data_IF_505107744105
#
_entry.id   IF_505107744105
#
_cell.length_a   1.000
_cell.length_b   1.000
_cell.length_c   1.000
_cell.angle_alpha   90.00
_cell.angle_beta   90.00
_cell.angle_gamma   90.00
#
_symmetry.space_group_name_H-M   'P 1'
#
loop_
_entity.id
_entity.type
_entity.pdbx_description
1 polymer ?
#
# COMPACT_ATOMS: atom_id res chain seq x y z
N UNK A 1 14.77 27.61 -22.87
CA UNK A 1 15.84 26.11 -21.88
C UNK A 1 15.63 26.26 -20.40
N UNK A 2 16.17 27.45 -19.69
CA UNK A 2 15.51 27.23 -18.26
C UNK A 2 14.55 26.33 -17.59
N UNK A 3 13.26 27.30 -18.21
CA UNK A 3 11.92 26.80 -17.68
C UNK A 3 11.83 25.27 -17.86
N UNK A 4 12.05 24.79 -18.95
CA UNK A 4 11.61 22.95 -18.72
C UNK A 4 12.75 22.58 -17.82
N UNK A 5 13.45 22.65 -17.65
CA UNK A 5 14.27 22.45 -16.44
C UNK A 5 13.65 22.50 -15.00
N UNK A 6 13.10 23.59 -14.84
CA UNK A 6 12.02 24.04 -13.55
C UNK A 6 11.21 23.44 -13.38
N UNK A 7 9.83 22.51 -14.53
CA UNK A 7 9.33 21.65 -14.58
C UNK A 7 9.64 20.72 -14.35
N UNK A 8 10.63 19.80 -14.79
CA UNK A 8 11.23 18.45 -14.83
C UNK A 8 11.39 18.49 -13.04
N UNK A 9 12.34 19.24 -12.87
CA UNK A 9 12.52 19.11 -11.02
C UNK A 9 10.81 19.02 -10.35
N UNK A 10 10.39 19.65 -10.65
CA UNK A 10 8.98 19.98 -10.00
C UNK A 10 8.19 18.85 -10.33
N UNK A 11 8.36 17.99 -11.27
CA UNK A 11 7.36 16.95 -11.58
C UNK A 11 8.44 15.81 -11.15
N UNK A 12 9.30 15.56 -10.82
CA UNK A 12 10.29 14.60 -10.19
C UNK A 12 10.10 14.41 -8.58
N UNK A 13 9.81 16.10 -8.12
CA UNK A 13 9.33 16.07 -6.66
C UNK A 13 8.30 15.71 -6.00
N UNK A 14 6.92 15.90 -7.10
CA UNK A 14 5.98 16.03 -7.00
C UNK A 14 5.74 14.11 -7.22
N UNK A 15 6.34 13.38 -8.43
CA UNK A 15 6.68 11.96 -8.16
C UNK A 15 7.23 11.48 -7.33
N UNK A 16 8.14 11.37 -7.08
CA UNK A 16 8.92 10.95 -5.50
C UNK A 16 7.89 11.06 -4.31
N UNK A 17 7.64 12.09 -3.72
CA UNK A 17 6.32 12.66 -2.93
C UNK A 17 5.69 11.29 -2.82
N UNK A 18 4.31 11.45 -4.35
CA UNK A 18 3.54 10.31 -4.69
C UNK A 18 3.91 9.18 -4.49
N UNK A 19 5.01 8.61 -4.76
CA UNK A 19 5.66 7.22 -4.36
C UNK A 19 6.06 7.00 -3.18
N UNK A 20 6.60 7.72 -2.22
CA UNK A 20 6.84 7.57 -1.39
C UNK A 20 5.50 7.62 0.10
N UNK A 21 4.22 8.30 -0.24
CA UNK A 21 3.40 8.67 0.46
C UNK A 21 2.82 7.06 0.18
N UNK A 22 2.60 6.70 -0.89
CA UNK A 22 1.08 5.84 -1.93
C UNK A 22 1.81 4.72 -1.63
N UNK A 23 3.02 4.21 -1.54
CA UNK A 23 3.40 2.80 -1.34
C UNK A 23 3.49 2.59 0.22
N UNK A 24 3.95 3.15 0.80
CA UNK A 24 3.96 3.22 2.47
C UNK A 24 2.52 2.84 2.72
N UNK A 25 1.30 4.03 2.18
CA UNK A 25 0.12 4.12 2.76
C UNK A 25 -0.37 2.48 2.98
N UNK A 26 -0.58 2.03 1.12
CA UNK A 26 -1.09 0.90 1.06
C UNK A 26 -0.31 -0.43 1.95
N UNK A 27 1.16 -0.37 1.94
CA UNK A 27 1.44 -1.63 2.21
C UNK A 27 1.07 -1.51 3.86
N UNK A 28 1.24 -0.90 4.61
CA UNK A 28 0.40 -0.25 6.17
C UNK A 28 -1.30 -0.95 5.82
N UNK A 29 -1.78 -0.55 4.83
CA UNK A 29 -3.26 -0.92 4.41
C UNK A 29 -3.58 -2.60 4.82
N UNK A 30 -2.20 -3.15 4.03
CA UNK A 30 -2.08 -4.74 4.20
C UNK A 30 -2.52 -5.47 5.42
N UNK A 31 -2.25 -4.37 6.50
CA UNK A 31 -2.26 -5.11 8.26
C UNK A 31 -3.66 -5.30 8.79
N UNK A 32 -4.27 -4.23 7.68
CA UNK A 32 -6.03 -4.53 7.79
C UNK A 32 -6.75 -5.70 7.81
N UNK A 33 -6.09 -6.59 6.33
CA UNK A 33 -6.88 -7.69 5.12
C UNK A 33 -6.21 -8.54 6.10
N UNK A 34 -6.10 -9.95 5.02
CA UNK A 34 -6.40 -10.87 5.55
C UNK A 34 -4.60 -11.01 5.19
N UNK A 35 -3.87 -12.26 6.13
CA UNK A 35 -2.41 -12.69 6.17
C UNK A 35 -2.09 -12.72 4.42
N UNK A 36 -2.88 -12.58 3.36
CA UNK A 36 -2.77 -13.08 2.25
C UNK A 36 -2.38 -11.84 1.61
N UNK A 37 -2.76 -10.93 1.69
CA UNK A 37 -2.55 -9.35 1.48
C UNK A 37 -1.36 -9.04 0.98
N UNK A 38 -0.29 -8.78 2.13
CA UNK A 38 0.85 -8.40 2.06
C UNK A 38 1.84 -9.30 0.62
N UNK A 39 1.76 -10.75 0.22
CA UNK A 39 1.84 -11.43 -0.49
C UNK A 39 0.99 -11.51 -2.09
N UNK A 40 0.16 -10.82 -1.86
CA UNK A 40 -0.69 -10.56 -2.96
C UNK A 40 -0.11 -8.96 -4.04
N UNK A 41 0.16 -8.36 -2.77
CA UNK A 41 0.31 -6.94 -2.75
C UNK A 41 2.19 -6.89 -3.47
N UNK A 42 2.81 -7.99 -2.86
CA UNK A 42 4.35 -7.55 -3.20
C UNK A 42 4.53 -8.67 -4.88
N UNK A 43 3.71 -9.67 -4.80
CA UNK A 43 3.87 -10.15 -6.22
C UNK A 43 2.90 -9.18 -7.37
N UNK A 44 2.14 -7.83 -6.99
CA UNK A 44 1.49 -7.77 -7.87
C UNK A 44 2.50 -6.26 -8.24
N UNK A 45 3.36 -5.97 -7.19
CA UNK A 45 4.32 -4.96 -7.69
C UNK A 45 5.45 -5.19 -8.44
N UNK A 46 5.40 -6.62 -8.33
CA UNK A 46 6.77 -7.60 -9.38
C UNK A 46 6.39 -7.66 -10.80
N UNK A 47 4.98 -8.31 -10.49
CA UNK A 47 4.19 -8.15 -12.05
C UNK A 47 4.05 -6.61 -13.12
N UNK A 48 3.51 -5.57 -12.05
CA UNK A 48 3.56 -4.21 -12.51
C UNK A 48 4.61 -3.59 -13.10
N UNK A 49 6.04 -3.84 -12.33
CA UNK A 49 7.68 -3.85 -13.29
C UNK A 49 7.99 -4.40 -14.40
N UNK A 50 7.78 -5.92 -14.74
CA UNK A 50 7.60 -6.68 -15.85
C UNK A 50 6.93 -6.39 -17.01
N UNK A 51 5.33 -5.71 -16.80
CA UNK A 51 4.83 -5.49 -17.26
C UNK A 51 4.30 -3.73 -17.59
N UNK A 52 4.96 -3.59 -16.90
CA UNK A 52 5.41 -2.05 -17.08
C UNK A 52 6.46 -1.94 -17.92
N UNK A 53 7.45 -2.32 -18.10
CA UNK A 53 8.84 -2.35 -18.54
C UNK A 53 8.28 -2.80 -20.29
N UNK A 54 7.96 -3.98 -20.32
CA UNK A 54 7.25 -4.36 -21.74
C UNK A 54 6.40 -3.56 -22.21
N UNK A 55 5.41 -3.21 -21.34
CA UNK A 55 4.29 -2.30 -22.16
C UNK A 55 5.34 -0.85 -22.65
N UNK A 56 6.21 -0.39 -21.87
CA UNK A 56 6.96 0.97 -22.51
C UNK A 56 7.68 0.54 -23.41
N UNK A 57 8.68 -0.73 -23.45
CA UNK A 57 9.41 -1.21 -24.58
C UNK A 57 8.42 -1.68 -25.91
N UNK A 58 7.25 -2.23 -25.42
CA UNK A 58 6.45 -2.47 -26.55
C UNK A 58 6.21 -0.71 -27.80
N UNK A 59 5.49 -0.26 -26.56
CA UNK A 59 5.16 1.23 -27.15
C UNK A 59 5.83 2.08 -28.11
N UNK A 60 7.49 2.11 -27.35
CA UNK A 60 8.52 2.87 -28.34
C UNK A 60 9.45 2.00 -28.93
N UNK A 61 9.61 0.32 -28.64
CA UNK A 61 10.42 0.02 -29.85
C UNK A 61 9.75 -0.83 -30.65
N UNK A 62 8.78 -1.33 -30.50
CA UNK A 62 7.63 -2.10 -31.55
C UNK A 62 6.85 -1.03 -32.16
N UNK A 63 6.15 0.02 -31.47
CA UNK A 63 5.70 0.67 -32.58
C UNK A 63 6.18 2.67 -32.96
N UNK A 64 7.53 2.42 -32.44
CA UNK A 64 8.14 3.55 -32.25
C UNK A 64 7.32 5.07 -32.25
N UNK A 65 6.55 5.09 -31.10
CA UNK A 65 5.92 5.92 -30.34
C UNK A 65 7.37 6.64 -29.66
N UNK A 66 6.86 8.21 -29.36
CA UNK A 66 7.60 8.93 -28.82
C UNK A 66 7.60 8.85 -27.16
N UNK A 67 8.77 8.90 -26.72
CA UNK A 67 8.89 7.80 -25.04
C UNK A 67 7.70 9.37 -24.62
N UNK A 68 7.18 10.19 -24.86
CA UNK A 68 6.10 11.51 -24.27
C UNK A 68 5.01 10.74 -24.60
N UNK A 69 4.19 10.25 -25.62
CA UNK A 69 3.37 9.68 -26.03
C UNK A 69 3.14 8.07 -25.70
N UNK A 70 4.22 7.53 -25.47
CA UNK A 70 3.80 6.18 -24.21
C UNK A 70 3.66 6.69 -23.01
N UNK A 71 4.74 7.67 -22.00
CA UNK A 71 4.13 7.38 -21.00
C UNK A 71 2.96 8.63 -20.67
N UNK A 72 1.80 9.16 -21.37
CA UNK A 72 1.09 9.78 -21.59
C UNK A 72 -0.28 8.53 -21.85
N UNK A 73 0.06 7.76 -23.00
CA UNK A 73 -0.61 6.05 -22.67
C UNK A 73 -0.81 5.77 -21.28
N UNK A 74 0.24 5.36 -20.76
CA UNK A 74 0.82 4.81 -19.70
C UNK A 74 0.31 5.68 -17.95
N UNK A 75 -0.88 6.60 -18.11
CA UNK A 75 -1.31 7.36 -17.22
C UNK A 75 -3.05 6.91 -17.31
N UNK A 76 -3.09 6.05 -17.74
CA UNK A 76 -4.50 5.22 -17.43
C UNK A 76 -4.17 4.42 -16.33
N UNK A 77 -2.98 3.91 -16.01
CA UNK A 77 -3.12 3.18 -15.11
C UNK A 77 -3.15 3.60 -13.64
N UNK A 78 -2.34 4.81 -13.13
CA UNK A 78 -2.98 5.19 -12.40
C UNK A 78 -4.25 5.72 -11.87
N UNK A 79 -5.09 5.87 -13.02
CA UNK A 79 -6.26 5.71 -12.65
C UNK A 79 -7.17 4.99 -12.27
N UNK A 80 -6.92 3.70 -12.87
CA UNK A 80 -7.30 2.32 -12.78
C UNK A 80 -6.64 2.20 -11.12
N UNK A 81 -5.76 2.46 -10.90
CA UNK A 81 -5.13 2.29 -9.14
C UNK A 81 -6.04 2.92 -8.42
N UNK A 82 -6.46 4.31 -8.84
CA UNK A 82 -7.37 4.88 -7.78
C UNK A 82 -8.89 4.32 -7.77
N UNK A 83 -9.36 4.17 -8.91
CA UNK A 83 -10.38 3.36 -8.69
C UNK A 83 -10.84 2.30 -8.33
N UNK A 84 -10.21 1.18 -7.98
CA UNK A 84 -9.72 0.14 -7.73
C UNK A 84 -9.47 0.01 -5.67
N UNK A 85 -8.69 1.57 -5.16
CA UNK A 85 -8.69 1.74 -3.89
C UNK A 85 -9.78 2.25 -3.62
N UNK A 86 -10.92 3.10 -4.48
CA UNK A 86 -11.93 3.31 -3.73
C UNK A 86 -12.66 2.41 -3.59
N UNK A 87 -13.10 1.47 -4.34
CA UNK A 87 -13.71 0.33 -4.19
C UNK A 87 -13.56 -0.84 -3.16
N UNK A 88 -12.22 -0.76 -3.57
CA UNK A 88 -11.82 -2.01 -1.92
C UNK A 88 -12.41 -0.97 -0.58
N UNK A 89 -11.96 -0.08 -0.72
CA UNK A 89 -12.48 0.84 0.63
C UNK A 89 -13.89 0.85 0.54
N UNK A 90 -14.73 1.28 0.31
CA UNK A 90 -16.20 0.90 0.17
C UNK A 90 -16.91 -0.50 0.32
N UNK A 91 -16.06 -1.50 -0.31
CA UNK A 91 -16.61 -3.27 -0.30
C UNK A 91 -16.45 -3.36 1.87
N UNK A 92 -15.29 -2.83 2.32
CA UNK A 92 -14.74 -2.66 3.41
C UNK A 92 -16.02 -2.20 3.93
N UNK A 93 -16.23 -0.80 4.21
CA UNK A 93 -17.17 -0.32 5.13
C UNK A 93 -18.21 -1.04 4.81
N UNK A 94 -18.60 -1.32 3.94
CA UNK A 94 -20.03 -2.65 3.44
C UNK A 94 -20.00 -3.91 4.31
N UNK A 95 -18.60 -4.10 4.65
CA UNK A 95 -18.63 -5.18 5.43
C UNK A 95 -18.27 -5.29 7.30
N UNK A 96 -17.93 -3.97 7.16
CA UNK A 96 -18.07 -3.78 8.50
C UNK A 96 -19.57 -3.43 9.09
N UNK A 97 -20.08 -2.54 8.72
CA UNK A 97 -21.56 -2.46 8.78
C UNK A 97 -22.43 -3.96 9.15
N UNK A 98 -22.47 -4.57 8.00
CA UNK A 98 -23.09 -6.21 8.01
C UNK A 98 -22.20 -6.63 9.53
N UNK A 99 -20.55 -6.92 9.35
CA UNK A 99 -20.53 -7.53 11.06
C UNK A 99 -20.91 -6.41 12.30
N UNK A 100 -21.19 -5.25 12.33
CA UNK A 100 -21.29 -4.63 13.46
C UNK A 100 -23.15 -5.07 13.73
N UNK A 101 -23.77 -4.99 12.20
CA UNK A 101 -25.59 -5.29 12.14
C UNK A 101 -25.63 -6.42 12.97
N UNK A 102 -24.94 -7.61 12.45
CA UNK A 102 -24.99 -8.75 12.71
C UNK A 102 -24.87 -9.18 14.30
N UNK A 103 -23.74 -8.80 15.20
CA UNK A 103 -23.65 -8.01 16.37
C UNK A 103 -25.03 -7.91 17.29
N UNK A 104 -25.39 -6.38 16.58
CA UNK A 104 -26.27 -5.62 17.30
C UNK A 104 -27.75 -6.68 16.97
N UNK A 105 -27.60 -7.50 16.32
CA UNK A 105 -28.95 -8.11 16.21
C UNK A 105 -29.02 -9.37 17.18
N UNK A 106 -28.19 -10.03 17.41
CA UNK A 106 -27.71 -11.21 18.55
C UNK A 106 -27.68 -10.65 20.42
N UNK A 107 -28.07 -9.78 20.23
CA UNK A 107 -27.78 -8.45 21.44
C UNK A 107 -29.28 -7.74 21.88
N UNK A 108 -30.30 -8.46 21.88
CA UNK A 108 -31.36 -8.56 22.04
C UNK A 108 -31.56 -8.32 23.98
N UNK A 109 -32.48 -6.96 24.68
CA UNK A 109 -32.26 -6.98 25.30
C UNK A 109 -33.34 -7.45 26.72
N UNK A 110 -33.05 -9.13 26.66
CA UNK A 110 -34.06 -9.54 27.74
C UNK A 110 -33.52 -11.11 28.54
N UNK A 111 -33.32 -10.99 29.47
CA UNK A 111 -32.74 -12.06 30.61
C UNK A 111 -31.60 -11.90 31.06
N UNK A 112 -30.84 -11.15 32.50
CA UNK A 112 -30.87 -11.58 33.30
C UNK A 112 -29.20 -12.40 33.33
N UNK A 113 -28.39 -12.43 32.89
CA UNK A 113 -27.60 -13.28 33.44
C UNK A 113 -26.24 -12.20 33.49
N UNK A 114 -26.09 -11.90 34.61
CA UNK A 114 -24.75 -11.34 34.83
C UNK A 114 -23.43 -11.51 35.07
N UNK A 115 -22.56 -11.98 33.98
CA UNK A 115 -21.34 -12.29 34.21
C UNK A 115 -20.28 -11.54 32.51
N UNK A 116 -20.83 -10.41 32.13
CA UNK A 116 -20.20 -9.78 31.29
C UNK A 116 -18.74 -9.52 31.80
N UNK A 117 -17.89 -11.30 31.41
CA UNK A 117 -16.49 -10.81 32.16
C UNK A 117 -16.16 -9.32 30.87
N UNK A 118 -16.21 -8.29 31.30
CA UNK A 118 -15.39 -6.69 30.83
C UNK A 118 -14.10 -7.82 30.82
N UNK A 119 -13.45 -8.29 30.05
CA UNK A 119 -12.21 -7.65 29.89
C UNK A 119 -11.66 -6.35 29.81
N UNK A 120 -11.19 -6.05 31.02
CA UNK A 120 -10.70 -4.80 31.30
C UNK A 120 -9.19 -5.03 30.77
N UNK A 121 -9.31 -4.24 29.51
CA UNK A 121 -8.01 -4.47 28.65
C UNK A 121 -7.70 -3.02 28.72
N UNK A 122 -6.90 -3.10 30.15
CA UNK A 122 -6.06 -1.93 30.63
C UNK A 122 -5.29 -1.58 29.13
N UNK A 123 -5.68 -0.38 28.60
CA UNK A 123 -4.39 -0.14 27.21
C UNK A 123 -2.82 0.15 28.31
N UNK A 124 -2.08 -1.20 28.73
CA UNK A 124 -0.97 -0.91 29.02
C UNK A 124 0.14 -0.04 27.44
N UNK A 125 0.06 0.90 28.27
CA UNK A 125 0.85 1.68 27.34
C UNK A 125 2.06 1.01 27.31
N UNK A 126 2.41 0.26 26.36
CA UNK A 126 3.49 -0.04 26.17
C UNK A 126 4.78 1.18 26.44
N UNK A 127 5.82 0.77 26.90
CA UNK A 127 7.22 1.58 26.92
C UNK A 127 7.83 1.27 25.92
N UNK A 128 8.35 3.18 25.27
CA UNK A 128 9.07 2.56 23.68
C UNK A 128 10.27 1.52 23.95
N UNK A 129 10.28 1.29 24.78
CA UNK A 129 11.43 -0.09 25.49
C UNK A 129 10.73 -1.25 25.16
N UNK A 130 9.50 -1.74 25.87
CA UNK A 130 8.63 -2.92 25.20
C UNK A 130 8.30 -2.94 24.08
N UNK A 131 8.62 -1.89 23.57
CA UNK A 131 8.07 -1.99 21.88
C UNK A 131 8.99 -2.34 21.17
N UNK A 132 10.27 -1.79 21.42
CA UNK A 132 11.56 -2.12 21.13
C UNK A 132 12.09 -3.95 20.58
N UNK A 133 11.40 -4.26 22.07
CA UNK A 133 11.87 -5.33 22.35
C UNK A 133 11.09 -6.51 21.34
N UNK A 134 9.59 -6.26 21.20
CA UNK A 134 8.90 -6.44 20.14
C UNK A 134 9.43 -6.64 18.59
N UNK A 135 10.15 -5.69 17.97
CA UNK A 135 10.77 -5.37 17.14
C UNK A 135 11.87 -6.23 17.04
N UNK A 136 12.76 -6.64 17.72
CA UNK A 136 13.70 -7.51 18.21
C UNK A 136 13.67 -8.69 17.06
N UNK A 137 12.60 -9.60 17.41
CA UNK A 137 12.40 -10.53 16.34
C UNK A 137 11.56 -10.50 15.04
N UNK A 138 11.51 -9.22 14.90
CA UNK A 138 10.83 -8.84 13.52
C UNK A 138 12.18 -8.21 12.83
N UNK A 139 13.27 -8.14 13.04
CA UNK A 139 14.15 -7.80 12.42
C UNK A 139 15.10 -8.40 11.60
N UNK A 140 14.60 -9.91 12.11
CA UNK A 140 14.85 -10.73 10.99
C UNK A 140 14.37 -10.71 9.06
N UNK A 141 13.23 -10.31 9.85
CA UNK A 141 12.36 -10.29 7.82
C UNK A 141 12.86 -8.95 7.70
N UNK A 142 12.78 -7.95 8.91
CA UNK A 142 13.21 -5.67 7.92
C UNK A 142 13.80 -5.86 7.42
N UNK A 143 15.41 -6.56 7.96
CA UNK A 143 16.66 -6.60 7.19
C UNK A 143 16.99 -6.83 6.09
N UNK A 144 16.35 -8.13 5.52
CA UNK A 144 16.54 -8.50 4.44
C UNK A 144 15.48 -7.21 3.01
N UNK A 145 14.22 -7.18 3.90
CA UNK A 145 13.39 -6.40 3.18
C UNK A 145 14.25 -5.32 3.05
N UNK A 146 14.68 -4.22 3.94
CA UNK A 146 15.46 -2.78 4.03
C UNK A 146 16.28 -2.66 2.85
N UNK A 147 17.31 -4.18 2.90
CA UNK A 147 18.16 -4.57 2.15
C UNK A 147 17.85 -4.53 0.58
N UNK A 148 16.39 -4.95 0.36
CA UNK A 148 15.85 -5.30 -1.05
C UNK A 148 15.49 -3.73 -1.40
N UNK A 149 14.82 -3.29 -0.69
CA UNK A 149 14.41 -2.21 -0.69
C UNK A 149 15.30 -0.64 -1.07
N UNK A 150 16.28 -1.31 -0.66
CA UNK A 150 17.43 -0.22 -0.67
C UNK A 150 18.28 -0.23 -2.08
N UNK A 151 18.47 -1.48 -2.30
CA UNK A 151 18.74 -2.32 -3.88
C UNK A 151 18.30 -1.84 -4.85
N UNK A 152 16.73 -1.85 -4.82
CA UNK A 152 15.41 -1.57 -5.62
C UNK A 152 16.19 0.02 -5.90
N UNK A 153 15.75 0.85 -5.19
CA UNK A 153 15.55 2.38 -5.17
C UNK A 153 17.16 2.80 -5.68
N UNK A 154 18.31 2.25 -5.24
CA UNK A 154 19.72 2.28 -5.82
C UNK A 154 19.72 1.85 -7.29
N UNK A 155 19.31 0.96 -7.73
CA UNK A 155 18.82 0.89 -9.07
C UNK A 155 17.75 1.73 -9.73
N UNK A 156 16.67 1.92 -9.47
CA UNK A 156 15.87 2.63 -9.83
C UNK A 156 16.61 4.13 -10.41
N UNK A 157 17.37 4.51 -9.36
CA UNK A 157 18.12 6.03 -9.48
C UNK A 157 19.25 5.55 -10.30
N UNK A 158 19.68 4.85 -10.98
CA UNK A 158 20.63 4.13 -11.80
C UNK A 158 22.43 4.85 -11.46
N UNK A 159 22.69 4.63 -9.86
CA UNK A 159 23.97 5.22 -9.63
C UNK A 159 24.79 3.96 -9.62
#
# INVERSE_FOLDING_TARGET
>A
MKYKQKFLIEGVVCASISSGFGEITMLQLTSFYSKYTVSAWSSGTGAAGLLGALSYAGLTSLLKLSPKTAILILLFIPVIQVISYIMVGASQAAARHRQYQQISEHTNPDGNDGNEKIINVNPTWKTFGDRLTLVKPLLKYMIPLTAVYFAEYLINQGL
#
